data_IF_405281503908
#
_entry.id   IF_405281503908
#
_cell.length_a   1.000
_cell.length_b   1.000
_cell.length_c   1.000
_cell.angle_alpha   90.00
_cell.angle_beta   90.00
_cell.angle_gamma   90.00
#
_symmetry.space_group_name_H-M   'P 1'
#
loop_
_entity.id
_entity.type
_entity.pdbx_description
1 polymer ?
#
# COMPACT_ATOMS: atom_id res chain seq x y z
N UNK A 1 -6.33 -13.31 -0.25
CA UNK A 1 -6.64 -12.02 0.94
C UNK A 1 -5.64 -11.14 0.55
N UNK A 2 -6.14 -9.47 -0.28
CA UNK A 2 -4.79 -8.78 -0.49
C UNK A 2 -6.02 -7.40 0.03
N UNK A 3 -5.23 -6.23 -0.32
CA UNK A 3 -5.57 -4.50 0.12
C UNK A 3 -5.74 -4.67 -1.97
N UNK A 4 -7.57 -4.86 -1.93
CA UNK A 4 -7.73 -4.58 -3.46
C UNK A 4 -7.80 -2.55 -3.45
N UNK A 5 -7.25 -2.25 -4.69
CA UNK A 5 -7.89 -1.09 -5.30
C UNK A 5 -7.95 -0.85 -6.51
N UNK A 6 -9.99 -0.74 -6.60
CA UNK A 6 -10.56 -0.26 -7.46
C UNK A 6 -9.61 0.09 -8.83
N UNK A 7 -9.97 0.01 -10.19
CA UNK A 7 -9.32 0.34 -11.34
C UNK A 7 -7.56 0.90 -11.38
N UNK A 8 -6.39 0.62 -10.68
CA UNK A 8 -5.33 1.09 -10.51
C UNK A 8 -4.40 0.31 -11.39
N UNK A 9 -5.27 -0.34 -12.37
CA UNK A 9 -4.74 -1.31 -13.05
C UNK A 9 -4.41 -0.41 -14.69
N UNK A 10 -5.48 1.09 -14.89
CA UNK A 10 -4.97 2.21 -15.54
C UNK A 10 -3.99 2.90 -15.47
N UNK A 11 -3.59 2.65 -14.24
CA UNK A 11 -2.32 3.64 -13.92
C UNK A 11 -1.41 2.84 -13.68
N UNK A 12 -0.43 2.19 -14.54
CA UNK A 12 0.90 1.10 -14.49
C UNK A 12 2.07 2.13 -13.73
N UNK A 13 1.93 3.26 -13.96
CA UNK A 13 2.87 4.18 -13.24
C UNK A 13 2.56 5.15 -11.82
N UNK A 14 2.25 3.59 -10.72
CA UNK A 14 1.76 4.10 -9.26
C UNK A 14 2.63 3.81 -8.43
N UNK A 15 2.54 4.89 -7.22
CA UNK A 15 3.07 3.76 -6.15
C UNK A 15 2.22 4.11 -4.68
N UNK A 16 1.91 3.04 -3.98
CA UNK A 16 1.13 2.97 -3.19
C UNK A 16 2.28 2.38 -1.81
N UNK A 17 1.95 3.57 -0.98
CA UNK A 17 2.74 3.65 0.04
C UNK A 17 1.71 3.46 1.44
N UNK A 18 1.47 1.86 2.38
CA UNK A 18 0.93 1.98 4.01
C UNK A 18 2.26 2.46 4.55
N UNK A 19 1.23 3.15 5.49
CA UNK A 19 1.65 3.77 7.22
C UNK A 19 0.59 2.91 8.35
N UNK A 20 1.61 2.95 9.64
CA UNK A 20 0.88 2.52 10.95
C UNK A 20 0.32 3.68 11.43
N UNK A 21 -0.89 3.37 12.29
CA UNK A 21 -1.08 4.38 13.11
C UNK A 21 -0.57 5.90 13.90
N UNK A 22 1.16 5.60 13.47
CA UNK A 22 1.93 6.53 14.38
C UNK A 22 2.72 6.91 13.24
N UNK A 23 2.41 7.15 11.54
CA UNK A 23 2.60 7.65 10.76
C UNK A 23 4.30 6.57 10.01
N UNK A 24 4.29 5.84 10.87
CA UNK A 24 5.91 5.27 10.40
C UNK A 24 5.21 4.57 9.12
N UNK A 25 6.01 4.28 8.06
CA UNK A 25 5.77 3.94 6.79
C UNK A 25 6.36 1.80 7.23
N UNK A 26 5.26 1.13 6.87
CA UNK A 26 5.81 0.13 6.78
C UNK A 26 5.53 -0.90 5.55
N UNK A 27 4.93 -0.25 4.51
CA UNK A 27 4.77 -1.59 3.38
C UNK A 27 5.13 -0.08 2.10
N UNK A 28 5.72 -0.11 1.01
CA UNK A 28 5.74 0.42 -0.34
C UNK A 28 5.77 -0.63 -1.69
N UNK A 29 4.94 -0.30 -2.32
CA UNK A 29 5.79 -0.79 -3.86
C UNK A 29 5.27 -0.43 -4.97
N UNK A 30 6.40 0.08 -6.35
CA UNK A 30 5.86 0.49 -7.37
C UNK A 30 4.88 -0.51 -8.22
N UNK A 31 3.86 0.22 -9.09
CA UNK A 31 3.08 -0.32 -9.93
C UNK A 31 2.24 -1.34 -9.58
N UNK A 32 1.65 -1.21 -8.28
CA UNK A 32 0.55 -1.77 -7.31
C UNK A 32 -0.84 -2.42 -9.11
N UNK A 33 -0.90 -3.72 -8.68
CA UNK A 33 -1.47 -4.13 -10.17
C UNK A 33 -2.87 -5.13 -9.48
N UNK A 34 -3.26 -5.21 -8.32
CA UNK A 34 -3.64 -6.11 -7.55
C UNK A 34 -3.37 -7.78 -7.90
N UNK A 35 -2.29 -8.05 -8.13
CA UNK A 35 -2.35 -9.85 -8.74
C UNK A 35 -0.53 -9.59 -8.32
N UNK A 36 0.13 -9.16 -8.89
CA UNK A 36 1.37 -9.18 -8.17
C UNK A 36 2.36 -8.93 -7.64
N UNK A 37 1.70 -7.09 -7.13
CA UNK A 37 2.41 -6.19 -6.38
C UNK A 37 1.05 -5.47 -5.74
N UNK A 38 1.03 -6.30 -4.74
CA UNK A 38 -0.05 -6.27 -4.03
C UNK A 38 0.38 -6.37 -1.98
N UNK A 39 -0.52 -5.40 -0.95
CA UNK A 39 -0.45 -5.83 -0.07
C UNK A 39 -1.33 -6.71 0.32
N UNK A 40 -0.55 -7.35 1.29
CA UNK A 40 -1.18 -8.63 2.07
C UNK A 40 -0.83 -8.83 3.40
N UNK A 41 -0.87 -7.32 3.73
CA UNK A 41 -0.76 -7.10 5.63
C UNK A 41 0.75 -7.50 5.99
N UNK A 42 1.80 -7.70 5.17
CA UNK A 42 3.15 -7.87 5.67
C UNK A 42 4.48 -6.80 5.64
N UNK A 43 4.55 -6.07 6.30
CA UNK A 43 5.76 -5.58 6.13
C UNK A 43 6.91 -5.39 5.21
N UNK A 44 7.30 -4.46 4.43
CA UNK A 44 8.37 -4.35 3.76
C UNK A 44 9.49 -3.27 4.01
N UNK A 45 9.20 -2.43 4.79
CA UNK A 45 9.89 -1.52 5.55
C UNK A 45 11.08 -1.33 5.59
N UNK A 46 12.21 -0.47 5.66
CA UNK A 46 13.37 -0.74 6.12
C UNK A 46 13.80 -0.68 7.40
N UNK A 47 14.54 -1.59 7.68
CA UNK A 47 15.76 -1.88 8.58
C UNK A 47 15.12 -2.37 10.27
N UNK A 48 16.00 -3.63 10.45
CA UNK A 48 15.76 -4.61 11.82
C UNK A 48 14.63 -4.97 11.59
N UNK A 49 14.99 -6.36 12.01
CA UNK A 49 14.88 -7.92 12.70
C UNK A 49 14.02 -8.38 11.64
N UNK A 50 14.00 -9.55 10.93
CA UNK A 50 13.72 -10.88 10.69
C UNK A 50 12.30 -10.96 10.37
N UNK A 51 12.24 -11.60 8.78
CA UNK A 51 11.33 -11.68 8.40
C UNK A 51 10.38 -10.78 7.60
N UNK A 52 9.69 -11.00 6.95
CA UNK A 52 8.41 -10.26 6.30
C UNK A 52 7.09 -10.75 7.19
N UNK A 53 7.07 -10.06 8.72
CA UNK A 53 6.32 -10.14 9.95
C UNK A 53 4.82 -9.37 9.51
N UNK A 54 3.45 -10.30 9.69
CA UNK A 54 2.50 -9.91 9.23
C UNK A 54 2.10 -8.68 10.55
N UNK A 55 1.61 -7.76 9.82
CA UNK A 55 1.51 -6.17 10.93
C UNK A 55 0.27 -6.96 12.02
N UNK A 56 0.37 -6.18 13.16
CA UNK A 56 -0.72 -6.26 13.59
C UNK A 56 -1.90 -5.85 13.30
N UNK A 57 -3.12 -6.47 13.61
CA UNK A 57 -4.44 -5.84 13.46
C UNK A 57 -4.76 -4.22 14.04
N UNK A 58 -5.27 -3.48 13.16
CA UNK A 58 -5.64 -2.02 13.33
C UNK A 58 -5.63 -1.22 12.46
N UNK A 59 -5.98 0.24 12.54
CA UNK A 59 -5.62 0.79 11.61
C UNK A 59 -4.78 1.43 11.27
N UNK A 60 -4.88 1.09 9.42
CA UNK A 60 -3.30 2.04 8.74
C UNK A 60 -4.00 2.86 7.48
N UNK A 61 -3.19 3.62 7.38
CA UNK A 61 -3.26 4.44 5.90
C UNK A 61 -2.22 4.36 5.05
N UNK A 62 -2.68 4.55 3.89
CA UNK A 62 -2.69 4.63 2.79
C UNK A 62 -2.11 5.90 1.69
N UNK A 63 -0.92 5.76 0.85
CA UNK A 63 -1.17 7.27 -0.03
C UNK A 63 -0.75 6.56 -1.25
N UNK A 64 -1.19 6.96 -2.30
CA UNK A 64 -1.27 5.92 -4.15
C UNK A 64 -0.64 7.23 -4.28
N UNK A 65 0.29 7.40 -5.18
CA UNK A 65 0.40 8.33 -6.29
C UNK A 65 0.58 7.83 -7.71
N UNK A 66 0.29 8.56 -8.59
CA UNK A 66 0.16 8.05 -9.92
C UNK A 66 -0.16 8.83 -10.53
N UNK A 67 0.03 8.87 -12.17
CA UNK A 67 -0.44 9.56 -13.15
C UNK A 67 -1.41 9.45 -14.22
N UNK A 68 -2.30 10.52 -14.09
CA UNK A 68 -3.77 10.20 -15.09
C UNK A 68 -3.52 10.55 -16.30
N UNK A 69 -4.73 10.59 -16.82
CA UNK A 69 -4.44 10.51 -18.15
C UNK A 69 -3.96 12.10 -19.62
N UNK A 70 -4.19 12.86 -18.19
CA UNK A 70 -3.57 13.83 -18.79
C UNK A 70 -1.81 14.13 -18.46
N UNK A 71 -1.41 13.43 -18.18
CA UNK A 71 -0.42 13.28 -17.52
C UNK A 71 0.19 13.87 -16.24
N UNK A 72 -0.70 13.93 -15.51
CA UNK A 72 -0.70 14.80 -14.19
C UNK A 72 -0.39 13.89 -12.88
N UNK A 73 0.07 14.35 -12.28
CA UNK A 73 0.62 13.78 -10.77
C UNK A 73 -1.05 14.14 -10.00
N UNK A 74 -1.11 12.69 -9.40
CA UNK A 74 -2.79 12.88 -8.39
C UNK A 74 -1.58 12.05 -7.11
N UNK A 75 -2.61 12.39 -6.38
CA UNK A 75 -2.39 11.64 -5.07
C UNK A 75 -3.77 11.74 -4.71
N UNK A 76 -3.91 10.13 -4.12
CA UNK A 76 -4.96 9.99 -3.51
C UNK A 76 -4.70 9.31 -2.08
N UNK A 77 -5.38 9.38 -0.85
CA UNK A 77 -4.87 9.28 0.65
C UNK A 77 -6.80 8.50 1.15
N UNK A 78 -5.84 7.58 2.24
CA UNK A 78 -7.21 7.20 2.91
C UNK A 78 -6.71 6.27 3.90
N UNK A 79 -8.03 5.27 4.72
CA UNK A 79 -7.56 4.21 5.55
C UNK A 79 -8.00 2.63 5.52
N UNK A 80 -6.86 1.59 6.10
CA UNK A 80 -7.69 0.27 6.04
C UNK A 80 -7.64 0.05 6.99
N UNK A 81 -8.77 -1.32 7.73
CA UNK A 81 -8.70 -2.12 8.77
C UNK A 81 -7.77 -3.27 8.45
N UNK A 82 -6.68 -3.56 9.09
CA UNK A 82 -6.37 -5.01 9.13
C UNK A 82 -6.96 -5.91 10.39
N UNK A 83 -8.15 -6.81 9.62
CA UNK A 83 -8.20 -7.61 11.06
C UNK A 83 -7.45 -8.73 11.33
N UNK A 84 -7.67 -9.10 12.06
CA UNK A 84 -6.46 -11.08 12.36
C UNK A 84 -7.78 -11.91 12.27
N UNK A 85 -7.86 -12.73 11.38
CA UNK A 85 -9.32 -13.88 11.93
C UNK A 85 -9.05 -14.87 13.17
#
# INVERSE_FOLDING_TARGET
NHFHIAGIEAYPDNTVRIYNRWGVKVWEVQSYDNVRNVFKGISNGRVTIEAADKLPQGTYYYVIEYVDENNQKQTMVGWLYLKKD
#
